data_IF_100266788808
#
_entry.id   IF_100266788808
#
_cell.length_a   1.000
_cell.length_b   1.000
_cell.length_c   1.000
_cell.angle_alpha   90.00
_cell.angle_beta   90.00
_cell.angle_gamma   90.00
#
_symmetry.space_group_name_H-M   'P 1'
#
loop_
_entity.id
_entity.type
_entity.pdbx_description
1 polymer ?
#
# COMPACT_ATOMS: atom_id res chain seq x y z
N UNK A 1 5.44 9.22 -27.22
CA UNK A 1 5.25 9.26 -25.70
C UNK A 1 6.34 8.06 -25.01
N UNK A 2 7.04 8.96 -23.98
CA UNK A 2 8.46 8.13 -23.35
C UNK A 2 8.29 8.14 -21.95
N UNK A 3 7.06 8.61 -21.29
CA UNK A 3 6.74 9.35 -19.93
C UNK A 3 4.99 8.32 -19.85
N UNK A 4 4.87 7.27 -18.95
CA UNK A 4 3.60 6.92 -18.65
C UNK A 4 3.20 7.27 -17.33
N UNK A 5 1.47 8.11 -17.08
CA UNK A 5 1.78 8.56 -15.67
C UNK A 5 0.05 8.09 -15.00
N UNK A 6 -0.27 7.86 -14.26
CA UNK A 6 -1.64 7.15 -13.71
C UNK A 6 -2.02 8.04 -12.22
N UNK A 7 -3.53 8.36 -12.27
CA UNK A 7 -3.83 9.16 -11.64
C UNK A 7 -5.65 8.71 -11.23
N UNK A 8 -5.80 8.08 -10.35
CA UNK A 8 -7.40 7.50 -9.76
C UNK A 8 -7.32 7.75 -8.47
N UNK A 9 -7.28 8.46 -7.44
CA UNK A 9 -7.35 8.79 -6.35
C UNK A 9 -7.38 10.53 -6.06
N UNK A 10 -7.97 11.07 -5.26
CA UNK A 10 -8.35 12.31 -4.81
C UNK A 10 -6.95 13.14 -3.83
N UNK A 11 -6.43 11.82 -3.18
CA UNK A 11 -5.14 12.01 -2.40
C UNK A 11 -3.98 11.90 -3.52
N UNK A 12 -4.12 11.84 -5.15
CA UNK A 12 -2.46 11.72 -5.77
C UNK A 12 -2.60 12.93 -6.14
N UNK A 13 -2.13 14.10 -5.29
CA UNK A 13 -2.17 15.52 -5.77
C UNK A 13 -0.32 16.03 -6.66
N UNK A 14 0.61 15.24 -5.89
CA UNK A 14 1.60 15.46 -6.99
C UNK A 14 1.88 15.60 -8.13
N UNK A 15 2.69 16.16 -9.28
CA UNK A 15 3.01 16.12 -10.42
C UNK A 15 3.07 14.94 -10.86
N UNK A 16 3.94 13.85 -10.52
CA UNK A 16 4.53 12.56 -10.56
C UNK A 16 4.00 11.88 -9.40
N UNK A 17 3.30 10.66 -8.78
CA UNK A 17 3.05 9.98 -7.48
C UNK A 17 3.91 8.82 -7.91
N UNK A 18 4.87 8.50 -6.33
CA UNK A 18 5.60 7.67 -6.49
C UNK A 18 5.18 6.33 -6.54
N UNK A 19 5.05 5.38 -7.59
CA UNK A 19 5.13 4.06 -7.65
C UNK A 19 3.76 4.13 -8.75
N UNK A 20 3.24 5.24 -9.64
CA UNK A 20 2.46 5.77 -10.37
C UNK A 20 3.17 6.08 -11.96
N UNK A 21 3.69 5.95 -12.20
CA UNK A 21 4.31 6.61 -13.16
C UNK A 21 5.93 4.67 -13.83
N UNK A 22 6.12 5.18 -15.13
CA UNK A 22 6.98 4.38 -15.86
C UNK A 22 7.37 5.52 -16.87
N UNK A 23 8.55 4.90 -17.36
CA UNK A 23 9.58 5.42 -18.51
C UNK A 23 10.56 4.40 -19.26
N UNK A 24 10.63 5.03 -20.25
CA UNK A 24 11.41 4.31 -21.50
C UNK A 24 12.94 4.59 -21.26
N UNK A 25 13.87 3.62 -21.72
CA UNK A 25 15.24 3.68 -21.67
C UNK A 25 15.62 4.41 -22.47
N UNK A 26 16.82 5.88 -22.04
CA UNK A 26 17.18 6.24 -22.70
C UNK A 26 16.31 7.87 -22.67
N UNK A 27 14.68 8.06 -21.91
CA UNK A 27 14.32 9.35 -21.78
C UNK A 27 14.44 10.03 -20.35
N UNK A 28 15.56 9.54 -20.08
CA UNK A 28 16.14 10.61 -18.26
C UNK A 28 17.45 10.15 -19.00
N UNK A 29 18.11 11.36 -18.36
CA UNK A 29 19.69 11.05 -18.18
C UNK A 29 20.14 10.01 -17.18
N UNK A 30 21.10 9.52 -16.82
CA UNK A 30 21.38 8.34 -16.17
C UNK A 30 21.05 8.15 -15.27
N UNK A 31 19.67 7.34 -14.18
CA UNK A 31 19.28 7.79 -13.67
C UNK A 31 20.31 8.04 -12.05
N UNK A 32 21.58 6.78 -12.01
CA UNK A 32 22.62 7.52 -11.09
C UNK A 32 22.72 8.59 -10.70
N UNK A 33 23.23 9.89 -12.19
CA UNK A 33 23.32 10.89 -12.03
C UNK A 33 22.38 11.55 -11.52
N UNK A 34 21.10 11.69 -11.46
CA UNK A 34 19.82 12.20 -11.10
C UNK A 34 20.03 11.82 -9.56
N UNK A 35 20.17 10.72 -9.06
CA UNK A 35 19.98 10.64 -7.45
C UNK A 35 21.30 11.19 -7.45
N UNK A 36 22.35 11.46 -8.01
CA UNK A 36 23.92 11.73 -7.04
C UNK A 36 23.53 13.46 -6.74
N UNK A 37 23.00 13.85 -7.99
CA UNK A 37 22.66 14.75 -7.60
C UNK A 37 21.64 15.67 -6.89
N UNK A 38 20.94 15.02 -6.78
CA UNK A 38 19.91 14.96 -5.95
C UNK A 38 20.08 14.96 -4.50
N UNK A 39 20.66 13.78 -3.92
CA UNK A 39 21.25 13.65 -2.95
C UNK A 39 22.79 14.30 -2.42
N UNK A 40 23.34 15.44 -3.57
CA UNK A 40 24.15 16.52 -2.84
C UNK A 40 24.16 17.24 -2.14
N UNK A 41 22.30 17.31 -1.64
CA UNK A 41 21.61 18.71 -1.12
C UNK A 41 21.11 18.33 0.01
N UNK A 42 21.07 18.67 1.38
CA UNK A 42 20.21 18.21 2.44
C UNK A 42 18.83 18.26 2.11
N UNK A 43 18.28 16.63 2.55
CA UNK A 43 16.48 16.55 2.47
C UNK A 43 15.93 16.99 3.17
N UNK A 44 15.10 17.55 2.71
CA UNK A 44 13.65 18.21 3.68
C UNK A 44 13.18 17.17 3.99
N UNK A 45 12.65 16.33 3.91
CA UNK A 45 12.06 15.05 3.99
C UNK A 45 12.61 13.70 3.62
N UNK A 46 12.71 13.06 4.68
CA UNK A 46 13.38 11.58 4.07
C UNK A 46 12.04 10.75 3.95
N UNK A 47 10.66 11.09 4.17
CA UNK A 47 9.50 10.26 4.33
C UNK A 47 9.28 10.44 2.85
N UNK A 48 9.37 11.98 2.22
CA UNK A 48 9.11 12.59 1.17
C UNK A 48 9.94 12.59 0.23
N UNK A 49 11.27 12.10 0.33
CA UNK A 49 12.01 12.21 -0.55
C UNK A 49 12.17 11.66 -2.12
N UNK A 50 11.39 10.58 -2.47
CA UNK A 50 10.82 9.65 -3.50
C UNK A 50 10.45 11.16 -4.63
N UNK A 51 9.42 11.74 -3.88
CA UNK A 51 7.93 12.96 -4.78
C UNK A 51 8.89 13.63 -4.99
N UNK A 52 9.83 14.39 -3.89
CA UNK A 52 10.94 15.55 -4.32
C UNK A 52 11.87 15.22 -5.54
N UNK A 53 12.37 14.47 -5.60
CA UNK A 53 12.65 13.52 -6.97
C UNK A 53 12.30 13.77 -7.96
N UNK A 54 10.84 13.09 -8.11
CA UNK A 54 10.54 12.83 -8.92
C UNK A 54 9.72 14.56 -9.61
N UNK A 55 9.25 15.18 -8.61
CA UNK A 55 8.87 16.28 -9.26
C UNK A 55 10.33 17.26 -9.94
N UNK A 56 11.64 17.32 -9.10
CA UNK A 56 12.38 18.02 -9.31
C UNK A 56 13.45 17.58 -10.31
N UNK A 57 13.84 16.72 -10.75
CA UNK A 57 14.56 15.71 -11.13
C UNK A 57 13.84 14.97 -12.67
N UNK A 58 12.71 14.85 -12.70
CA UNK A 58 11.96 13.11 -13.86
C UNK A 58 11.11 14.55 -14.39
N UNK A 59 10.17 15.06 -13.36
CA UNK A 59 9.01 15.79 -14.08
C UNK A 59 9.22 16.94 -15.35
N UNK A 60 10.92 17.53 -15.40
CA UNK A 60 10.96 18.59 -16.04
C UNK A 60 11.03 17.47 -17.48
N UNK A 61 11.17 16.22 -17.35
CA UNK A 61 11.68 15.69 -18.68
C UNK A 61 9.86 14.85 -19.10
N UNK A 62 9.47 14.65 -18.01
CA UNK A 62 8.44 13.68 -18.22
C UNK A 62 6.87 14.81 -19.00
N UNK A 63 6.88 16.11 -18.55
CA UNK A 63 5.56 16.83 -19.07
C UNK A 63 6.21 16.96 -20.41
N UNK A 64 7.15 16.61 -21.26
CA UNK A 64 7.11 17.18 -22.73
C UNK A 64 6.93 15.55 -23.78
N UNK A 65 6.82 14.67 -22.55
CA UNK A 65 6.33 13.14 -23.41
C UNK A 65 5.51 12.27 -22.98
N UNK A 66 4.62 12.92 -22.52
CA UNK A 66 3.35 12.19 -20.95
C UNK A 66 2.34 11.39 -21.81
N UNK A 67 2.23 10.65 -21.77
CA UNK A 67 1.20 9.74 -21.73
C UNK A 67 0.02 9.68 -20.34
N UNK A 68 -0.57 10.39 -19.76
CA UNK A 68 -1.50 9.81 -18.65
C UNK A 68 -2.72 9.78 -18.80
N UNK A 69 -2.93 9.05 -17.93
CA UNK A 69 -4.48 8.66 -17.00
C UNK A 69 -5.23 9.25 -16.02
N UNK A 70 -6.27 9.94 -16.09
CA UNK A 70 -6.39 11.16 -14.87
C UNK A 70 -8.04 10.67 -14.37
N UNK A 71 -8.40 10.16 -13.61
CA UNK A 71 -10.11 10.12 -13.39
C UNK A 71 -10.49 11.08 -12.36
N UNK A 72 -9.59 12.13 -12.22
CA UNK A 72 -9.99 13.15 -10.96
C UNK A 72 -9.62 14.36 -10.75
N UNK A 73 -8.71 14.81 -11.90
CA UNK A 73 -8.42 16.07 -11.86
C UNK A 73 -9.08 16.72 -13.49
N UNK A 74 -8.33 15.95 -14.44
CA UNK A 74 -8.01 16.32 -15.59
C UNK A 74 -6.99 17.19 -16.22
N UNK A 75 -6.11 16.89 -15.35
CA UNK A 75 -4.84 17.72 -15.02
C UNK A 75 -3.87 17.66 -16.86
N UNK A 76 -3.71 18.70 -17.47
CA UNK A 76 -3.35 18.88 -18.93
C UNK A 76 -4.01 17.82 -19.72
N UNK A 77 -3.46 17.27 -20.90
CA UNK A 77 -4.21 16.54 -22.07
C UNK A 77 -4.44 14.75 -21.48
N UNK A 78 -5.13 14.73 -19.82
CA UNK A 78 -5.29 13.56 -19.72
C UNK A 78 -6.23 12.58 -20.50
N UNK A 79 -5.85 11.12 -20.59
CA UNK A 79 -6.65 10.56 -20.97
C UNK A 79 -7.48 9.46 -19.71
N UNK A 80 -8.79 9.37 -20.19
CA UNK A 80 -9.32 8.83 -19.53
C UNK A 80 -8.92 6.95 -18.65
N UNK A 81 -8.99 7.21 -17.22
CA UNK A 81 -8.46 5.89 -16.88
C UNK A 81 -8.84 4.51 -16.98
N UNK A 82 -8.16 3.79 -17.40
CA UNK A 82 -9.21 2.52 -17.47
C UNK A 82 -9.68 1.55 -16.76
N UNK A 83 -10.70 1.96 -15.67
CA UNK A 83 -11.70 1.51 -14.67
C UNK A 83 -11.84 0.49 -14.54
N UNK A 84 -11.88 -0.07 -15.86
CA UNK A 84 -12.45 -1.94 -15.65
C UNK A 84 -11.39 -2.87 -14.77
N UNK A 85 -10.85 -2.67 -14.72
CA UNK A 85 -9.72 -2.93 -13.61
C UNK A 85 -9.56 -3.07 -12.32
N UNK A 86 -10.48 -2.02 -11.67
CA UNK A 86 -10.13 -0.84 -10.07
C UNK A 86 -11.69 -1.25 -9.60
N UNK A 87 -11.99 -2.08 -8.35
CA UNK A 87 -12.89 -2.10 -7.65
C UNK A 87 -13.79 -0.65 -7.38
N UNK A 88 -14.70 -0.41 -7.81
CA UNK A 88 -15.34 1.24 -7.41
C UNK A 88 -15.00 1.81 -6.12
N UNK A 89 -14.90 1.07 -4.79
CA UNK A 89 -14.31 1.30 -3.48
C UNK A 89 -12.66 1.14 -3.30
N UNK A 90 -12.15 1.86 -4.86
CA UNK A 90 -10.61 1.63 -4.74
C UNK A 90 -10.05 2.53 -5.80
N UNK A 91 -8.47 1.94 -5.20
CA UNK A 91 -7.80 2.83 -6.26
C UNK A 91 -6.34 2.21 -6.14
N UNK A 92 -5.49 2.41 -7.41
CA UNK A 92 -3.99 1.91 -7.71
C UNK A 92 -3.09 2.37 -6.57
N UNK A 93 -2.61 1.45 -5.53
CA UNK A 93 -1.93 2.21 -4.65
C UNK A 93 -2.40 2.31 -3.50
N UNK A 94 -3.66 1.83 -2.95
CA UNK A 94 -4.63 1.71 -2.15
C UNK A 94 -3.94 0.48 -1.17
N UNK A 95 -3.68 1.11 0.27
CA UNK A 95 -3.16 0.64 0.89
C UNK A 95 -4.38 -0.43 1.84
N UNK A 96 -4.31 -1.28 1.47
CA UNK A 96 -5.09 -2.60 2.32
C UNK A 96 -4.76 -2.70 3.86
N UNK A 97 -3.39 -2.37 3.84
CA UNK A 97 -3.08 -2.81 5.54
C UNK A 97 -3.30 -2.15 6.22
N UNK A 98 -4.13 -1.04 6.51
CA UNK A 98 -4.39 0.23 7.30
C UNK A 98 -5.06 -0.43 8.04
N UNK A 99 -6.32 -1.34 8.33
CA UNK A 99 -7.19 -1.55 9.71
C UNK A 99 -6.47 -2.63 10.19
N UNK A 100 -6.79 -2.81 11.83
CA UNK A 100 -6.01 -3.33 12.83
C UNK A 100 -7.54 -4.22 13.72
N UNK A 101 -6.67 -5.46 14.21
CA UNK A 101 -7.92 -5.86 15.14
C UNK A 101 -7.22 -5.59 16.54
N UNK A 102 -7.84 -6.03 18.02
CA UNK A 102 -7.71 -6.74 18.82
C UNK A 102 -8.36 -7.56 19.42
N UNK A 103 -8.11 -8.61 20.11
CA UNK A 103 -8.53 -10.22 20.67
C UNK A 103 -7.53 -10.03 21.99
N UNK A 104 -8.58 -10.26 22.77
CA UNK A 104 -8.49 -10.33 24.49
C UNK A 104 -8.41 -11.58 24.50
N UNK A 105 -7.50 -12.17 25.43
CA UNK A 105 -7.06 -12.83 25.97
C UNK A 105 -6.88 -13.58 27.20
N UNK A 106 -6.74 -14.15 28.04
CA UNK A 106 -6.42 -14.95 28.98
C UNK A 106 -4.96 -15.34 29.51
N UNK A 107 -4.37 -15.25 28.73
CA UNK A 107 -3.10 -15.96 28.03
C UNK A 107 -2.10 -14.33 29.32
N UNK A 108 -0.89 -15.01 29.94
CA UNK A 108 -0.20 -13.81 30.00
C UNK A 108 0.37 -12.96 29.58
N UNK A 109 0.52 -11.78 29.52
CA UNK A 109 1.91 -10.44 28.93
C UNK A 109 2.85 -11.58 28.42
N UNK A 110 3.43 -11.10 27.73
CA UNK A 110 5.28 -11.99 27.06
C UNK A 110 4.65 -12.77 26.39
N UNK A 111 3.64 -13.82 26.58
CA UNK A 111 3.24 -14.96 25.63
C UNK A 111 3.56 -15.14 24.45
N UNK A 112 4.35 -15.57 24.02
CA UNK A 112 4.78 -15.95 22.46
C UNK A 112 3.32 -16.66 21.84
N UNK A 113 2.30 -16.20 20.44
CA UNK A 113 1.16 -17.04 20.52
C UNK A 113 1.18 -16.71 18.32
N UNK A 114 0.68 -17.66 18.63
CA UNK A 114 0.18 -17.26 17.02
C UNK A 114 -1.49 -17.24 16.57
N UNK A 115 -1.81 -15.66 15.57
CA UNK A 115 -3.38 -15.73 15.10
C UNK A 115 -3.18 -16.56 14.04
N UNK A 116 -4.48 -16.97 14.12
CA UNK A 116 -5.27 -17.10 12.50
C UNK A 116 -6.28 -16.95 12.16
N UNK A 117 -6.53 -16.27 11.01
CA UNK A 117 -7.64 -16.01 10.32
C UNK A 117 -8.16 -16.87 9.38
N UNK A 118 -9.36 -17.32 10.11
CA UNK A 118 -10.37 -18.46 9.54
C UNK A 118 -11.54 -17.74 8.53
N UNK A 119 -12.14 -18.94 7.90
CA UNK A 119 -13.97 -18.92 7.59
C UNK A 119 -14.58 -18.54 8.68
N UNK A 120 -15.52 -18.50 8.83
CA UNK A 120 -16.62 -18.97 9.86
C UNK A 120 -17.57 -20.21 9.25
N UNK A 121 -17.36 -20.96 9.15
CA UNK A 121 -17.61 -22.67 8.48
C UNK A 121 -18.04 -23.05 9.40
N UNK A 122 -18.94 -23.72 10.23
CA UNK A 122 -19.00 -24.79 11.54
C UNK A 122 -18.56 -26.33 11.05
N UNK A 123 -18.29 -26.72 9.50
CA UNK A 123 -17.64 -27.72 9.11
C UNK A 123 -16.49 -27.18 7.64
N UNK A 124 -15.20 -27.26 8.29
CA UNK A 124 -14.11 -27.54 7.25
C UNK A 124 -13.85 -25.73 7.31
N UNK A 125 -13.77 -25.02 8.31
CA UNK A 125 -12.99 -23.89 7.81
C UNK A 125 -12.37 -23.36 6.75
N UNK A 126 -11.89 -23.21 5.70
CA UNK A 126 -10.63 -22.70 4.82
C UNK A 126 -9.77 -21.80 6.07
N UNK A 127 -8.75 -22.39 6.11
CA UNK A 127 -7.36 -21.35 7.16
C UNK A 127 -6.96 -20.40 5.91
N UNK A 128 -6.78 -19.22 6.30
CA UNK A 128 -6.63 -18.04 5.23
C UNK A 128 -4.69 -17.26 5.28
N UNK A 129 -4.74 -17.03 6.57
CA UNK A 129 -3.46 -16.85 7.44
C UNK A 129 -3.00 -17.18 8.51
N UNK A 130 -1.77 -17.10 9.18
CA UNK A 130 -1.24 -17.76 10.30
C UNK A 130 0.00 -15.98 10.67
N UNK A 131 -0.17 -15.58 11.54
CA UNK A 131 1.21 -14.31 11.84
C UNK A 131 1.26 -15.15 13.51
N UNK A 132 2.92 -14.44 13.78
CA UNK A 132 2.99 -14.73 15.38
C UNK A 132 3.19 -13.30 15.99
N UNK A 133 2.42 -13.79 16.62
CA UNK A 133 2.31 -11.96 17.80
C UNK A 133 2.68 -12.42 19.14
N UNK A 134 2.64 -11.75 20.31
CA UNK A 134 3.20 -11.51 21.71
C UNK A 134 1.69 -10.92 22.38
N UNK A 135 1.79 -11.64 23.61
CA UNK A 135 0.32 -10.87 23.91
C UNK A 135 0.80 -9.58 24.95
N UNK A 136 0.32 -8.18 24.82
CA UNK A 136 0.53 -7.37 25.39
C UNK A 136 -0.49 -6.61 26.03
N UNK A 137 -0.69 -6.25 27.52
CA UNK A 137 -2.03 -5.53 27.59
C UNK A 137 -3.05 -6.87 28.16
N UNK A 138 -2.78 -8.00 28.12
CA UNK A 138 -4.32 -9.05 28.01
C UNK A 138 -4.81 -9.29 26.66
N UNK A 139 -4.16 -8.96 25.43
CA UNK A 139 -4.63 -8.56 23.87
C UNK A 139 -3.35 -8.73 22.94
N UNK A 140 -3.83 -9.51 21.66
CA UNK A 140 -3.22 -9.91 20.90
C UNK A 140 -4.06 -8.83 19.37
N UNK A 141 -2.78 -7.65 19.10
CA UNK A 141 -3.02 -6.92 17.84
C UNK A 141 -2.24 -7.28 16.71
N UNK A 142 -2.94 -7.23 15.65
CA UNK A 142 -2.63 -7.80 14.23
C UNK A 142 -3.19 -6.76 13.21
N UNK A 143 -2.21 -6.20 12.01
CA UNK A 143 -3.04 -5.47 10.82
C UNK A 143 -3.58 -6.95 10.13
N UNK A 144 -4.46 -6.16 9.44
CA UNK A 144 -4.85 -7.12 8.06
C UNK A 144 -5.65 -6.35 7.07
N UNK A 145 -5.53 -6.53 5.55
CA UNK A 145 -6.14 -6.49 4.50
C UNK A 145 -7.23 -5.68 4.94
N UNK A 146 -7.83 -4.86 4.55
CA UNK A 146 -9.01 -3.64 4.45
C UNK A 146 -10.60 -4.89 3.91
N UNK A 147 -9.86 -5.19 2.86
CA UNK A 147 -10.95 -6.40 2.36
C UNK A 147 -11.73 -7.91 3.23
N UNK A 148 -10.28 -8.24 4.28
CA UNK A 148 -10.44 -9.22 5.43
C UNK A 148 -11.34 -8.35 6.92
N UNK A 149 -11.02 -7.23 7.09
CA UNK A 149 -11.59 -6.29 7.92
C UNK A 149 -12.95 -6.34 8.20
N UNK A 150 -13.56 -6.00 6.71
CA UNK A 150 -14.88 -6.00 6.33
C UNK A 150 -15.59 -6.96 6.20
N UNK A 151 -14.74 -8.45 5.86
CA UNK A 151 -15.52 -9.36 6.73
C UNK A 151 -15.48 -10.24 7.96
N UNK A 152 -14.84 -9.71 8.80
CA UNK A 152 -14.78 -10.04 9.71
C UNK A 152 -15.67 -9.38 10.76
N UNK A 153 -16.41 -8.21 9.87
CA UNK A 153 -17.25 -7.52 10.45
C UNK A 153 -18.45 -7.62 9.82
N UNK A 154 -18.42 -8.49 9.14
CA UNK A 154 -19.56 -9.45 8.97
C UNK A 154 -19.65 -10.65 9.54
N UNK A 155 -19.39 -11.13 10.35
CA UNK A 155 -18.87 -12.45 11.02
C UNK A 155 -18.70 -13.43 10.00
N UNK A 156 -18.04 -13.30 8.80
CA UNK A 156 -17.64 -14.34 7.70
C UNK A 156 -16.50 -14.95 8.15
N UNK A 157 -15.66 -14.17 8.83
CA UNK A 157 -14.05 -15.16 9.17
C UNK A 157 -14.01 -14.77 10.89
N UNK A 158 -13.10 -15.68 11.32
CA UNK A 158 -12.98 -15.43 12.72
C UNK A 158 -11.12 -15.51 13.06
N UNK A 159 -11.16 -14.67 14.02
CA UNK A 159 -9.28 -14.55 14.86
C UNK A 159 -9.38 -15.98 15.44
N UNK A 160 -8.64 -16.54 15.51
CA UNK A 160 -7.75 -17.62 16.98
C UNK A 160 -6.81 -17.29 16.90
N UNK A 161 -6.66 -17.33 18.49
CA UNK A 161 -5.46 -16.84 19.32
C UNK A 161 -4.71 -18.34 19.37
N UNK A 162 -3.58 -18.66 19.39
CA UNK A 162 -3.27 -19.98 20.16
C UNK A 162 -1.73 -19.79 20.48
N UNK A 163 -1.30 -20.23 21.44
CA UNK A 163 -0.36 -20.43 22.24
C UNK A 163 0.70 -21.26 21.29
N UNK A 164 1.78 -21.02 21.12
CA UNK A 164 3.16 -21.44 20.83
C UNK A 164 3.47 -22.63 22.00
N UNK A 165 3.04 -23.72 21.31
CA UNK A 165 3.76 -25.13 22.00
C UNK A 165 5.67 -25.06 21.92
N UNK A 166 6.12 -24.58 23.33
CA UNK A 166 7.34 -24.92 23.10
C UNK A 166 7.70 -26.19 22.79
N UNK A 167 8.64 -26.91 21.62
CA UNK A 167 9.05 -28.04 21.26
C UNK A 167 10.14 -28.61 22.35
#
# INVERSE_FOLDING_TARGET
>A
MHFHHMRDNATHTELLLAGMWGVSAGALPPMQQLAERFMSRPLQSTHFADQYFLREFVWPYAHQSLLQHDSVFGFMDARPFPSEAVPTDSHVGYSEGSPFFDVLTDLADGTPVHWELVAASPENAPFICRYPAIVTGGAVRGNLPARYARRLERGELIIRVKADTRE
#
